data_IF_155627509607
#
_entry.id   IF_155627509607
#
_cell.length_a   1.000
_cell.length_b   1.000
_cell.length_c   1.000
_cell.angle_alpha   90.00
_cell.angle_beta   90.00
_cell.angle_gamma   90.00
#
_symmetry.space_group_name_H-M   'P 1'
#
loop_
_entity.id
_entity.type
_entity.pdbx_description
1 polymer ?
#
# COMPACT_ATOMS: atom_id res chain seq x y z
N UNK A 1 -0.51 -21.64 -19.01
CA UNK A 1 -0.87 -23.30 -19.28
C UNK A 1 -2.06 -23.38 -18.53
N UNK A 2 -2.93 -23.67 -19.33
CA UNK A 2 -4.46 -24.35 -18.43
C UNK A 2 -3.87 -25.75 -18.54
N UNK A 3 -4.14 -26.55 -17.27
CA UNK A 3 -4.10 -27.49 -16.65
C UNK A 3 -5.72 -28.27 -17.39
N UNK A 4 -5.62 -29.52 -17.64
CA UNK A 4 -6.53 -30.28 -17.89
C UNK A 4 -7.24 -30.98 -17.18
N UNK A 5 -8.64 -31.35 -16.93
CA UNK A 5 -9.33 -31.99 -16.01
C UNK A 5 -8.53 -33.45 -15.40
N UNK A 6 -8.15 -34.12 -16.94
CA UNK A 6 -7.59 -35.51 -16.12
C UNK A 6 -6.37 -35.34 -15.85
N UNK A 7 -5.58 -34.40 -16.48
CA UNK A 7 -4.15 -34.02 -15.84
C UNK A 7 -3.99 -33.88 -14.52
N UNK A 8 -5.03 -32.75 -13.89
CA UNK A 8 -5.34 -32.54 -12.26
C UNK A 8 -5.22 -34.09 -11.53
N UNK A 9 -6.26 -34.27 -11.86
CA UNK A 9 -7.04 -35.78 -11.18
C UNK A 9 -5.81 -36.77 -10.98
N UNK A 10 -4.87 -37.41 -12.43
CA UNK A 10 -3.74 -37.71 -12.15
C UNK A 10 -2.60 -37.62 -10.99
N UNK A 11 -2.92 -36.12 -11.10
CA UNK A 11 -2.02 -35.46 -10.35
C UNK A 11 -2.09 -35.57 -8.57
N UNK A 12 -3.44 -35.65 -8.53
CA UNK A 12 -4.33 -35.83 -7.27
C UNK A 12 -4.16 -37.37 -6.84
N UNK A 13 -4.40 -38.75 -7.74
CA UNK A 13 -3.65 -40.06 -7.61
C UNK A 13 -2.23 -40.59 -6.81
N UNK A 14 -1.58 -39.22 -7.41
CA UNK A 14 -0.68 -39.94 -6.87
C UNK A 14 0.00 -39.88 -5.39
N UNK A 15 0.23 -41.26 -5.17
CA UNK A 15 1.31 -41.26 -3.52
C UNK A 15 1.78 -40.40 -2.82
N UNK A 16 1.41 -40.69 -1.33
CA UNK A 16 1.96 -38.96 -0.77
C UNK A 16 3.38 -38.67 -0.34
N UNK A 17 4.06 -39.58 -0.77
CA UNK A 17 5.32 -39.30 -0.73
C UNK A 17 5.51 -39.15 -2.17
N UNK A 18 4.98 -39.11 -3.47
CA UNK A 18 5.54 -38.37 -4.56
C UNK A 18 4.98 -37.03 -4.51
N UNK A 19 3.90 -36.62 -3.99
CA UNK A 19 3.47 -35.68 -3.76
C UNK A 19 3.77 -34.55 -2.55
N UNK A 20 4.72 -35.23 -1.84
CA UNK A 20 5.57 -34.65 -1.04
C UNK A 20 6.71 -33.79 -1.48
N UNK A 21 7.62 -34.91 -2.30
CA UNK A 21 8.87 -34.38 -2.91
C UNK A 21 8.23 -33.71 -4.29
N UNK A 22 7.14 -33.64 -4.39
CA UNK A 22 6.69 -32.58 -6.03
C UNK A 22 6.61 -31.46 -4.71
N UNK A 23 6.05 -31.67 -3.67
CA UNK A 23 5.33 -30.27 -3.12
C UNK A 23 7.04 -29.64 -2.60
N UNK A 24 7.57 -30.35 -1.84
CA UNK A 24 8.36 -29.29 -1.46
C UNK A 24 9.90 -28.67 -2.51
N UNK A 25 9.16 -29.28 -3.59
CA UNK A 25 10.51 -28.57 -4.90
C UNK A 25 10.19 -27.83 -5.47
N UNK A 26 8.37 -27.71 -5.43
CA UNK A 26 7.79 -26.76 -6.07
C UNK A 26 7.79 -25.30 -5.51
N UNK A 27 7.93 -25.79 -3.81
CA UNK A 27 7.84 -24.61 -2.89
C UNK A 27 9.28 -23.82 -2.87
N UNK A 28 10.05 -24.28 -3.43
CA UNK A 28 11.48 -24.12 -3.39
C UNK A 28 11.39 -22.94 -4.85
N UNK A 29 10.49 -23.05 -5.46
CA UNK A 29 10.41 -22.16 -6.65
C UNK A 29 9.59 -20.83 -6.48
N UNK A 30 8.39 -21.12 -5.58
CA UNK A 30 7.79 -19.95 -4.97
C UNK A 30 8.27 -19.29 -3.34
N UNK A 31 9.03 -18.47 -4.03
CA UNK A 31 9.07 -17.77 -2.35
C UNK A 31 8.53 -16.83 -1.94
N UNK A 32 6.81 -16.48 -2.48
CA UNK A 32 5.71 -16.29 -1.90
C UNK A 32 5.09 -17.11 -1.22
N UNK A 33 5.15 -18.38 -1.27
CA UNK A 33 4.31 -18.92 -0.98
C UNK A 33 5.05 -19.95 0.35
N UNK A 34 6.37 -20.18 0.23
CA UNK A 34 6.89 -19.97 1.51
C UNK A 34 6.56 -19.31 2.41
N UNK A 35 7.38 -17.88 2.01
CA UNK A 35 7.49 -17.24 3.20
C UNK A 35 5.61 -17.06 4.15
N UNK A 36 4.75 -17.05 3.78
CA UNK A 36 3.26 -17.68 3.93
C UNK A 36 2.85 -18.49 4.69
N UNK A 37 3.43 -19.85 4.09
CA UNK A 37 3.55 -20.88 4.85
C UNK A 37 4.35 -20.99 6.19
N UNK A 38 5.35 -20.26 6.27
CA UNK A 38 6.52 -19.75 7.45
C UNK A 38 6.06 -19.06 8.08
N UNK A 39 5.30 -18.40 7.80
CA UNK A 39 4.22 -17.77 9.12
C UNK A 39 3.13 -18.16 9.18
N UNK A 40 2.23 -18.81 8.37
CA UNK A 40 1.01 -19.77 8.94
C UNK A 40 1.87 -20.88 9.87
N UNK A 41 2.84 -21.55 9.39
CA UNK A 41 3.05 -23.24 10.21
C UNK A 41 4.09 -23.34 11.41
N UNK A 42 4.95 -22.00 11.15
CA UNK A 42 6.39 -22.02 12.05
C UNK A 42 6.47 -20.65 12.82
N UNK A 43 5.46 -19.63 12.44
CA UNK A 43 6.24 -18.35 12.92
C UNK A 43 5.13 -18.56 15.09
N UNK A 44 6.06 -17.62 15.51
CA UNK A 44 5.02 -17.73 17.04
C UNK A 44 4.74 -16.26 17.23
N UNK A 45 4.57 -15.10 16.11
CA UNK A 45 4.23 -14.12 16.09
C UNK A 45 3.30 -14.15 14.83
N UNK A 46 1.97 -13.52 15.32
CA UNK A 46 0.45 -13.26 14.89
C UNK A 46 1.12 -12.05 13.70
N UNK A 47 0.08 -11.76 13.00
CA UNK A 47 -0.26 -10.70 12.08
C UNK A 47 0.07 -8.88 12.78
N UNK A 48 -0.61 -8.95 14.19
CA UNK A 48 -0.49 -7.59 14.49
C UNK A 48 1.11 -7.56 15.21
N UNK A 49 1.63 -8.32 15.61
CA UNK A 49 2.93 -8.61 16.58
C UNK A 49 4.05 -8.22 14.49
N UNK A 50 3.97 -8.90 13.67
CA UNK A 50 4.77 -8.36 12.98
C UNK A 50 4.45 -6.64 11.79
N UNK A 51 3.03 -6.32 12.42
CA UNK A 51 2.51 -5.37 12.15
C UNK A 51 3.43 -3.65 12.44
N UNK A 52 3.14 -4.23 14.12
CA UNK A 52 4.18 -3.45 14.83
C UNK A 52 5.59 -3.30 14.57
N UNK A 53 6.09 -4.21 14.70
CA UNK A 53 7.54 -4.07 14.13
C UNK A 53 7.78 -3.49 12.61
N UNK A 54 6.77 -4.03 11.81
CA UNK A 54 7.13 -3.21 10.57
C UNK A 54 6.03 -1.58 10.52
N UNK A 55 5.98 -1.40 11.82
CA UNK A 55 5.14 0.03 11.85
C UNK A 55 6.51 1.13 12.34
N UNK A 56 7.10 0.70 13.43
CA UNK A 56 8.77 1.26 13.36
C UNK A 56 9.23 1.11 12.50
N UNK A 57 9.53 0.19 11.37
CA UNK A 57 10.52 -0.02 10.53
C UNK A 57 9.77 1.37 9.31
N UNK A 58 8.84 1.36 9.21
CA UNK A 58 8.34 2.04 8.09
C UNK A 58 8.43 3.51 8.35
N UNK A 59 7.91 4.12 9.71
CA UNK A 59 8.22 5.81 10.21
C UNK A 59 9.93 5.48 10.63
N UNK A 60 10.79 4.76 10.63
CA UNK A 60 12.17 5.25 10.67
C UNK A 60 12.47 5.38 9.19
N UNK A 61 12.49 4.70 8.47
CA UNK A 61 12.57 4.48 6.82
C UNK A 61 12.15 5.62 5.82
N UNK A 62 10.47 5.95 5.97
CA UNK A 62 10.20 7.36 5.91
C UNK A 62 10.51 8.68 6.15
N UNK A 63 10.96 8.62 7.71
CA UNK A 63 12.26 9.85 8.01
C UNK A 63 13.65 9.89 7.30
N UNK A 64 14.03 8.54 7.36
CA UNK A 64 15.28 8.52 6.78
C UNK A 64 15.60 8.61 4.68
N UNK A 65 14.45 8.11 4.12
CA UNK A 65 14.62 8.40 3.15
C UNK A 65 14.20 10.00 2.41
N UNK A 66 13.32 10.86 3.31
CA UNK A 66 12.71 11.93 3.33
C UNK A 66 14.13 13.07 3.86
N UNK A 67 14.94 12.46 4.34
CA UNK A 67 16.02 13.51 4.77
C UNK A 67 17.17 13.30 4.05
N UNK A 68 17.10 12.16 3.21
CA UNK A 68 18.33 12.19 1.90
C UNK A 68 18.17 11.92 0.65
N UNK A 69 16.56 12.11 0.16
CA UNK A 69 16.39 12.67 -0.98
C UNK A 69 16.41 14.05 -1.38
N UNK A 70 17.19 14.05 -2.79
CA UNK A 70 17.65 15.07 -3.37
C UNK A 70 16.69 16.16 -4.23
N UNK A 71 15.51 15.02 -4.42
CA UNK A 71 14.44 15.98 -5.42
C UNK A 71 13.23 15.11 -4.96
N UNK A 72 11.94 15.56 -5.06
CA UNK A 72 10.79 14.85 -4.93
C UNK A 72 10.89 13.75 -5.79
N UNK A 73 11.30 13.94 -7.22
CA UNK A 73 11.23 12.74 -7.69
C UNK A 73 12.46 11.71 -7.44
N UNK A 74 13.27 11.72 -6.54
CA UNK A 74 14.08 10.55 -5.91
C UNK A 74 13.07 10.26 -4.73
N UNK A 75 12.81 11.11 -4.08
CA UNK A 75 12.08 10.79 -3.06
C UNK A 75 11.21 9.65 -3.21
N UNK A 76 9.90 9.54 -4.42
CA UNK A 76 9.33 8.80 -4.84
C UNK A 76 9.77 7.36 -5.02
N UNK A 77 10.96 7.76 -5.59
CA UNK A 77 11.49 5.80 -5.93
C UNK A 77 12.01 5.67 -4.77
N UNK A 78 12.55 6.54 -3.45
CA UNK A 78 12.74 5.35 -2.63
C UNK A 78 11.57 4.74 -1.56
N UNK A 79 10.45 5.91 -1.67
CA UNK A 79 9.51 5.57 -0.73
C UNK A 79 8.81 4.15 -1.80
N UNK A 80 8.87 3.60 -2.80
CA UNK A 80 8.51 2.05 -3.29
C UNK A 80 9.48 1.16 -3.24
N UNK A 81 10.53 1.54 -2.25
CA UNK A 81 10.92 0.11 -1.72
C UNK A 81 10.38 0.15 -0.04
N UNK A 82 9.58 1.13 0.66
CA UNK A 82 8.94 1.00 1.97
C UNK A 82 7.18 0.49 1.33
N UNK A 83 6.85 0.71 -0.02
CA UNK A 83 6.13 0.46 -0.64
C UNK A 83 5.53 -1.25 -0.49
N UNK A 84 6.88 -1.69 -1.05
CA UNK A 84 7.18 -3.09 -1.56
C UNK A 84 7.38 -3.96 0.03
N UNK A 85 7.69 -3.57 1.10
CA UNK A 85 7.72 -4.16 2.54
C UNK A 85 6.50 -4.05 3.30
N UNK A 86 5.45 -3.10 2.97
CA UNK A 86 4.09 -3.19 3.30
C UNK A 86 3.59 -4.10 2.14
N UNK A 87 3.96 -4.47 0.80
CA UNK A 87 3.02 -5.43 -0.01
C UNK A 87 3.70 -6.51 0.47
N UNK A 88 4.95 -7.08 0.81
CA UNK A 88 5.26 -8.12 1.36
C UNK A 88 4.75 -8.71 2.82
N UNK A 89 4.37 -8.17 3.65
CA UNK A 89 3.58 -7.74 4.73
C UNK A 89 2.67 -8.43 4.57
N UNK A 90 1.10 -7.72 3.48
CA UNK A 90 -0.06 -8.07 3.55
C UNK A 90 -0.26 -9.39 2.35
N UNK A 91 0.88 -9.73 1.91
CA UNK A 91 0.97 -10.93 1.05
C UNK A 91 1.18 -12.08 1.67
N UNK A 92 2.06 -11.89 3.04
CA UNK A 92 2.91 -12.60 4.20
C UNK A 92 1.61 -13.42 5.08
N UNK A 93 0.64 -12.31 5.80
CA UNK A 93 0.05 -12.34 6.92
C UNK A 93 -0.99 -11.81 6.49
N UNK A 94 -1.65 -11.30 5.56
CA UNK A 94 -3.11 -11.06 5.26
C UNK A 94 -3.63 -9.91 5.84
N UNK A 95 -2.85 -9.36 6.30
CA UNK A 95 -3.22 -8.51 7.04
C UNK A 95 -3.45 -7.15 6.37
N UNK A 96 -4.98 -6.74 6.06
CA UNK A 96 -5.80 -5.47 5.46
C UNK A 96 -5.54 -4.74 6.03
N UNK A 97 -5.86 -4.84 7.55
CA UNK A 97 -5.92 -3.57 8.09
C UNK A 97 -4.59 -2.65 7.92
N UNK A 98 -3.68 -3.57 8.34
CA UNK A 98 -2.07 -3.23 8.67
C UNK A 98 -1.60 -2.52 6.72
N UNK A 99 -2.18 -3.03 5.69
CA UNK A 99 -2.38 -2.54 4.29
C UNK A 99 -2.41 -1.10 4.55
N UNK A 100 -3.49 -0.95 4.93
CA UNK A 100 -3.93 0.72 5.41
C UNK A 100 -3.32 1.61 6.28
N UNK A 101 -3.12 0.79 7.65
CA UNK A 101 -2.40 2.31 8.64
C UNK A 101 -0.96 2.20 8.33
N UNK A 102 -0.23 1.21 7.36
CA UNK A 102 1.07 0.98 7.50
C UNK A 102 0.88 2.17 6.13
N UNK A 103 -0.02 2.37 5.46
CA UNK A 103 0.20 3.57 4.27
C UNK A 103 0.13 4.97 4.34
N UNK A 104 -0.85 4.76 5.41
CA UNK A 104 -1.39 6.18 6.12
C UNK A 104 0.29 6.51 7.10
N UNK A 105 0.84 5.41 8.14
CA UNK A 105 1.99 6.15 8.70
C UNK A 105 3.16 6.71 7.38
N UNK A 106 3.13 5.66 6.28
CA UNK A 106 4.23 6.21 5.54
C UNK A 106 4.53 7.36 5.10
N UNK A 107 2.73 7.50 4.10
CA UNK A 107 2.54 8.86 3.89
C UNK A 107 2.71 10.48 4.57
N UNK A 108 1.90 10.10 5.90
CA UNK A 108 2.36 11.23 6.53
C UNK A 108 3.66 11.40 7.37
N UNK A 109 4.56 10.35 7.70
CA UNK A 109 5.45 11.00 7.72
C UNK A 109 6.24 10.97 6.96
N UNK A 110 6.36 10.89 5.37
CA UNK A 110 7.27 10.94 4.16
C UNK A 110 6.25 13.24 4.20
N UNK A 111 5.01 13.37 4.42
CA UNK A 111 4.83 14.50 3.67
C UNK A 111 5.11 15.41 4.74
N UNK A 112 5.07 15.22 6.25
CA UNK A 112 5.79 16.18 7.16
C UNK A 112 6.87 16.33 7.58
N UNK A 113 7.15 15.92 6.25
CA UNK A 113 9.23 16.22 6.18
C UNK A 113 9.40 16.49 5.03
N UNK A 114 8.49 16.60 3.77
CA UNK A 114 8.41 17.41 2.42
C UNK A 114 8.43 18.79 1.80
N UNK A 115 8.33 19.76 3.00
CA UNK A 115 8.34 21.52 2.63
C UNK A 115 9.92 21.96 1.55
N UNK A 116 10.99 21.25 2.44
CA UNK A 116 12.08 21.66 1.76
C UNK A 116 12.37 21.01 0.45
N UNK A 117 12.38 19.68 0.28
CA UNK A 117 12.01 19.25 -1.11
C UNK A 117 11.16 19.70 -2.45
N UNK A 118 9.67 20.31 -1.65
CA UNK A 118 8.84 20.68 -2.35
C UNK A 118 9.54 22.30 -3.19
N UNK A 119 10.34 22.82 -2.04
CA UNK A 119 10.93 24.20 -2.57
C UNK A 119 12.70 23.83 -3.58
N UNK A 120 12.75 22.93 -3.41
CA UNK A 120 14.05 22.41 -4.39
C UNK A 120 13.65 21.75 -5.32
N UNK A 121 12.40 21.32 -6.06
CA UNK A 121 12.44 20.58 -7.17
C UNK A 121 11.92 21.03 -8.14
N UNK A 122 12.33 20.71 -9.38
CA UNK A 122 11.67 21.43 -10.05
C UNK A 122 10.19 20.78 -10.30
N UNK A 123 9.27 21.63 -11.05
CA UNK A 123 7.48 21.84 -11.16
C UNK A 123 7.37 20.22 -11.43
N UNK A 124 7.63 20.16 -13.21
CA UNK A 124 7.70 18.59 -13.28
C UNK A 124 8.01 17.32 -12.36
N UNK A 125 9.20 17.31 -11.84
CA UNK A 125 9.56 15.82 -11.08
C UNK A 125 8.44 15.98 -9.46
N UNK A 126 8.43 17.26 -8.81
CA UNK A 126 7.05 17.83 -8.13
C UNK A 126 5.83 16.96 -8.48
N UNK A 127 5.50 17.06 -9.62
CA UNK A 127 4.06 16.72 -9.86
C UNK A 127 3.66 15.29 -10.10
N UNK A 128 4.70 14.88 -10.50
CA UNK A 128 4.75 12.77 -10.40
C UNK A 128 5.13 12.61 -9.36
N UNK A 129 5.32 13.14 -8.05
CA UNK A 129 5.50 13.19 -6.86
C UNK A 129 4.72 12.85 -6.40
N UNK A 130 3.31 14.37 -6.59
CA UNK A 130 1.76 14.44 -6.03
C UNK A 130 0.86 13.57 -6.74
N UNK A 131 1.06 13.22 -7.63
CA UNK A 131 0.63 11.94 -8.65
C UNK A 131 0.82 10.67 -7.97
N UNK A 132 1.66 10.35 -7.31
CA UNK A 132 2.13 9.17 -6.80
C UNK A 132 1.34 9.48 -5.17
N UNK A 133 1.62 10.40 -4.49
CA UNK A 133 0.94 10.32 -3.37
C UNK A 133 -1.18 10.16 -3.42
N UNK A 134 -1.41 11.13 -4.52
CA UNK A 134 -2.86 10.31 -5.11
C UNK A 134 -3.21 9.53 -5.46
N UNK A 135 -2.48 8.68 -5.99
CA UNK A 135 -2.85 7.42 -6.41
C UNK A 135 -2.84 6.71 -5.10
N UNK A 136 -2.04 7.31 -4.10
CA UNK A 136 -2.18 5.75 -3.26
C UNK A 136 -3.02 6.01 -2.39
N UNK A 137 -3.11 7.33 -2.08
CA UNK A 137 -4.77 7.96 -1.20
C UNK A 137 -5.53 7.65 -2.00
N UNK A 138 -6.38 7.57 -2.96
CA UNK A 138 -7.55 6.33 -3.61
C UNK A 138 -7.51 5.36 -3.65
N UNK A 139 -6.05 4.46 -3.29
CA UNK A 139 -6.45 3.30 -3.02
C UNK A 139 -6.45 3.00 -1.61
N UNK A 140 -5.65 3.49 -0.46
CA UNK A 140 -6.37 3.24 0.90
C UNK A 140 -7.96 3.61 1.10
N UNK A 141 -8.61 4.78 0.57
CA UNK A 141 -9.74 5.16 0.87
C UNK A 141 -10.70 3.77 -0.15
N UNK A 142 -10.17 3.40 -1.06
CA UNK A 142 -11.03 2.06 -1.95
C UNK A 142 -11.04 0.98 -0.67
N UNK A 143 -10.04 0.56 -0.06
CA UNK A 143 -9.26 -0.45 1.06
C UNK A 143 -10.08 -0.09 2.30
N UNK A 144 -10.01 0.98 2.64
CA UNK A 144 -10.90 1.42 4.10
C UNK A 144 -12.58 1.06 3.63
N UNK A 145 -13.42 1.49 2.61
CA UNK A 145 -14.72 1.24 2.39
C UNK A 145 -14.84 0.13 2.23
N UNK A 146 -13.94 -1.22 1.64
CA UNK A 146 -14.38 -2.61 1.80
C UNK A 146 -13.72 -3.09 3.44
N UNK A 147 -13.51 -2.49 4.22
CA UNK A 147 -13.51 -2.70 5.66
C UNK A 147 -14.78 -2.27 6.70
N UNK A 148 -14.69 -3.50 7.51
CA UNK A 148 -15.91 -3.19 8.09
C UNK A 148 -16.65 -1.81 9.20
N UNK A 149 -17.61 -1.19 9.83
CA UNK A 149 -17.39 -0.19 10.06
C UNK A 149 -16.68 0.21 11.12
N UNK A 150 -16.85 -0.59 11.98
CA UNK A 150 -15.93 -0.65 13.40
C UNK A 150 -14.45 -0.13 13.27
N UNK A 151 -13.78 -0.30 12.36
CA UNK A 151 -12.12 -0.49 12.06
C UNK A 151 -12.32 0.60 11.21
N UNK A 152 -13.13 1.43 11.13
CA UNK A 152 -13.06 2.85 10.34
C UNK A 152 -12.85 4.07 11.32
N UNK A 153 -13.06 3.76 12.86
CA UNK A 153 -12.71 4.82 13.53
C UNK A 153 -10.77 4.66 13.79
N UNK A 154 -10.22 3.62 14.11
CA UNK A 154 -8.69 3.84 13.50
C UNK A 154 -8.10 4.24 12.33
N UNK A 155 -9.15 4.72 11.67
CA UNK A 155 -8.34 5.97 10.66
C UNK A 155 -8.71 6.98 10.22
N UNK A 156 -9.71 7.32 10.88
CA UNK A 156 -9.95 8.94 10.94
C UNK A 156 -8.77 9.66 11.74
N UNK A 157 -8.03 9.75 12.50
CA UNK A 157 -6.68 10.85 12.76
C UNK A 157 -5.95 10.92 12.13
N UNK A 158 -5.32 9.43 11.57
CA UNK A 158 -4.48 9.64 10.49
C UNK A 158 -4.94 9.96 9.12
N UNK A 159 -6.24 9.85 8.41
CA UNK A 159 -6.93 10.25 7.32
C UNK A 159 -6.90 11.79 7.80
N UNK A 160 -7.34 12.44 8.68
CA UNK A 160 -7.53 14.33 8.71
C UNK A 160 -6.21 14.55 8.44
N UNK A 161 -5.13 13.78 9.26
CA UNK A 161 -3.43 14.54 9.13
C UNK A 161 -3.23 14.09 7.74
N UNK A 162 -3.33 12.72 6.76
CA UNK A 162 -3.33 12.87 5.29
C UNK A 162 -3.61 14.21 4.58
N UNK A 163 -5.08 14.49 4.85
CA UNK A 163 -6.23 15.37 4.17
C UNK A 163 -5.20 16.97 4.40
N UNK A 164 -4.92 17.36 5.99
CA UNK A 164 -4.17 18.43 6.22
C UNK A 164 -3.23 18.61 5.09
N UNK A 165 -2.39 17.67 5.45
CA UNK A 165 -0.77 17.65 4.70
C UNK A 165 -1.05 17.92 3.22
N UNK A 166 -1.64 17.46 2.61
CA UNK A 166 -2.60 17.48 0.88
C UNK A 166 -2.60 19.05 0.95
N UNK A 167 -3.51 19.37 1.88
CA UNK A 167 -4.25 20.85 1.68
C UNK A 167 -2.97 21.89 1.95
N UNK A 168 -2.12 21.55 2.51
CA UNK A 168 -1.04 22.49 3.21
C UNK A 168 -0.54 22.56 1.90
N UNK A 169 -0.32 21.76 1.11
CA UNK A 169 0.95 21.85 -0.36
C UNK A 169 0.40 22.32 -1.32
N UNK A 170 0.21 23.63 -1.70
CA UNK A 170 -0.37 24.16 -2.93
C UNK A 170 -0.30 23.19 -4.45
N UNK A 171 1.10 22.68 -4.66
CA UNK A 171 0.77 21.71 -5.58
C UNK A 171 0.12 20.59 -5.55
N UNK A 172 0.00 19.94 -4.23
CA UNK A 172 -0.47 18.68 -3.84
C UNK A 172 -2.05 19.16 -3.75
N UNK A 173 -2.18 19.84 -3.10
CA UNK A 173 -3.90 20.29 -3.26
C UNK A 173 -4.19 20.79 -5.11
N UNK A 174 -3.85 20.82 -5.90
CA UNK A 174 -4.00 21.41 -7.00
C UNK A 174 -4.06 19.66 -7.86
N UNK A 175 -3.16 19.22 -7.89
CA UNK A 175 -3.16 17.89 -7.83
C UNK A 175 -4.16 16.69 -8.00
N UNK A 176 -4.43 17.38 -5.95
CA UNK A 176 -5.98 15.93 -5.84
C UNK A 176 -6.61 16.34 -6.18
N UNK A 177 -7.16 18.08 -6.22
CA UNK A 177 -8.96 18.50 -7.50
C UNK A 177 -8.48 17.78 -8.72
N UNK A 178 -7.19 18.33 -9.46
CA UNK A 178 -7.28 17.77 -10.82
C UNK A 178 -7.57 15.87 -11.17
N UNK A 179 -7.46 15.49 -10.13
CA UNK A 179 -7.13 14.01 -9.96
C UNK A 179 -8.51 13.61 -9.34
N UNK A 180 -9.13 13.99 -9.27
CA UNK A 180 -10.46 14.17 -8.88
C UNK A 180 -10.71 13.99 -6.99
N UNK A 181 -10.05 14.03 -6.24
CA UNK A 181 -9.81 13.49 -5.10
C UNK A 181 -10.37 14.80 -3.90
N UNK A 182 -11.70 14.49 -3.73
CA UNK A 182 -12.30 15.32 -2.62
C UNK A 182 -11.34 15.47 -1.48
N UNK A 183 -10.73 16.41 -0.71
CA UNK A 183 -9.92 16.33 0.38
C UNK A 183 -10.97 16.16 1.67
N UNK A 184 -12.44 16.38 1.37
CA UNK A 184 -13.70 16.53 2.83
C UNK A 184 -13.46 14.96 2.96
N UNK A 185 -13.23 13.85 1.99
CA UNK A 185 -13.31 12.26 1.98
C UNK A 185 -12.55 11.82 2.77
N UNK A 186 -11.29 12.62 3.49
CA UNK A 186 -10.60 12.56 3.94
C UNK A 186 -10.65 13.49 5.80
N UNK A 187 -10.23 14.50 5.55
CA UNK A 187 -10.26 15.37 7.25
C UNK A 187 -12.53 15.45 7.55
N UNK A 188 -13.39 14.92 6.60
CA UNK A 188 -14.43 14.56 7.70
C UNK A 188 -15.02 12.84 7.44
N UNK A 189 -13.82 11.99 7.07
CA UNK A 189 -14.29 10.50 6.81
C UNK A 189 -15.60 10.76 6.08
N UNK A 190 -15.74 11.15 5.43
CA UNK A 190 -17.12 10.88 4.15
C UNK A 190 -16.67 10.50 2.99
N UNK A 191 -15.80 9.02 3.80
CA UNK A 191 -15.81 8.39 1.65
C UNK A 191 -16.80 7.98 1.31
N UNK A 192 -17.19 8.30 -0.15
CA UNK A 192 -18.14 7.50 -0.85
C UNK A 192 -18.11 6.07 -1.05
N UNK A 193 -19.03 5.66 -0.80
CA UNK A 193 -19.68 4.12 -1.20
C UNK A 193 -19.57 3.72 -2.35
N UNK A 194 -19.69 4.45 -3.64
CA UNK A 194 -19.30 4.73 -4.42
C UNK A 194 -17.92 4.71 -5.50
N UNK A 195 -16.99 5.06 -4.31
CA UNK A 195 -15.50 5.04 -4.47
C UNK A 195 -14.90 4.31 -5.73
N UNK A 196 -15.06 3.52 -5.46
CA UNK A 196 -14.29 2.24 -6.20
C UNK A 196 -14.43 2.40 -7.90
N UNK A 197 -15.96 2.90 -8.23
CA UNK A 197 -16.22 3.59 -9.54
C UNK A 197 -16.03 4.55 -9.76
N UNK A 198 -16.08 5.70 -8.52
CA UNK A 198 -15.11 7.19 -9.08
C UNK A 198 -13.93 6.61 -9.48
N UNK A 199 -13.27 5.74 -8.73
CA UNK A 199 -11.81 5.45 -9.02
C UNK A 199 -11.76 5.04 -10.60
N UNK A 200 -12.25 4.14 -10.86
CA UNK A 200 -12.34 3.65 -12.05
C UNK A 200 -12.86 4.48 -13.37
N UNK A 201 -13.97 5.41 -13.28
CA UNK A 201 -14.02 6.64 -14.15
C UNK A 201 -12.94 7.60 -14.41
N UNK A 202 -12.22 8.07 -13.28
CA UNK A 202 -11.39 9.19 -13.32
C UNK A 202 -9.89 8.00 -14.20
N UNK A 203 -9.70 6.61 -13.58
CA UNK A 203 -8.76 6.29 -14.73
C UNK A 203 -8.94 5.75 -15.92
N UNK A 204 -10.37 6.19 -16.51
CA UNK A 204 -10.81 6.03 -17.57
C UNK A 204 -10.73 7.16 -18.83
N UNK A 205 -10.50 8.53 -18.11
CA UNK A 205 -10.08 9.82 -18.43
C UNK A 205 -8.57 10.07 -18.80
N UNK A 206 -7.75 8.97 -18.42
CA UNK A 206 -6.03 8.67 -18.25
C UNK A 206 -5.83 9.79 -17.06
N UNK A 207 -6.58 10.15 -16.01
CA UNK A 207 -5.88 10.89 -15.06
C UNK A 207 -5.48 9.36 -14.12
N UNK A 208 -4.89 9.25 -12.77
CA UNK A 208 -4.35 8.27 -11.63
C UNK A 208 -3.03 7.60 -12.15
N UNK A 209 -2.46 7.87 -13.20
CA UNK A 209 -1.49 7.14 -14.42
C UNK A 209 -0.18 7.86 -13.87
#
# INVERSE_FOLDING_TARGET
MKFSPEFKEAVLHLSEKEKDKLLIRLLKKDQNLVNRLYFELIDDKNADDHRAILEQRVEKRAKEITREAKSLNHLKMLIRYVSGEISEHVRVTKDKFGEVSLNLLMLNTVLKNTTRLFRKSNEFQARKFCVYVIVRTFRTLVLIQKMHEDLLLEFEEPLTELGDLIAKEPLLMTTAIRHGLDINWLTENEIPEDIVEIQKQIKAQGLLK
#
